data_IF_047612945490
#
_entry.id   IF_047612945490
#
_cell.length_a   1.000
_cell.length_b   1.000
_cell.length_c   1.000
_cell.angle_alpha   90.00
_cell.angle_beta   90.00
_cell.angle_gamma   90.00
#
_symmetry.space_group_name_H-M   'P 1'
#
loop_
_entity.id
_entity.type
_entity.pdbx_description
1 polymer ?
#
# COMPACT_ATOMS: atom_id res chain seq x y z
N UNK A 1 25.79 22.23 -8.86
CA UNK A 1 25.34 23.30 -7.78
C UNK A 1 25.28 24.34 -8.24
N UNK A 2 23.68 24.94 -7.96
CA UNK A 2 23.75 26.55 -7.59
C UNK A 2 24.13 27.69 -7.02
N UNK A 3 24.31 28.67 -7.82
CA UNK A 3 24.88 30.10 -6.69
C UNK A 3 23.75 30.72 -7.12
N UNK A 4 23.54 31.47 -5.95
CA UNK A 4 22.70 32.55 -5.64
C UNK A 4 23.48 33.65 -5.55
N UNK A 5 22.36 34.77 -6.05
CA UNK A 5 23.50 35.98 -6.59
C UNK A 5 23.38 36.86 -4.62
N UNK A 6 23.53 36.35 -3.51
CA UNK A 6 24.00 36.56 -2.60
C UNK A 6 25.43 35.54 -2.38
N UNK A 7 25.79 34.83 -3.16
CA UNK A 7 27.25 34.31 -2.47
C UNK A 7 26.94 32.40 -2.26
N UNK A 8 25.54 32.25 -1.90
CA UNK A 8 25.14 31.04 -1.38
C UNK A 8 25.20 30.19 -2.10
N UNK A 9 25.86 28.82 -2.13
CA UNK A 9 25.60 27.74 -2.96
C UNK A 9 24.45 26.49 -2.73
N UNK A 10 24.44 25.90 -3.60
CA UNK A 10 23.13 24.59 -2.76
C UNK A 10 23.17 23.79 -4.19
N UNK A 11 22.94 22.44 -3.88
CA UNK A 11 22.84 21.44 -4.87
C UNK A 11 21.61 21.77 -5.93
N UNK A 12 21.68 21.11 -7.49
CA UNK A 12 20.59 21.55 -7.77
C UNK A 12 19.22 20.56 -7.80
N UNK A 13 18.52 21.41 -8.29
CA UNK A 13 17.20 20.44 -8.27
C UNK A 13 16.77 19.92 -9.50
N UNK A 14 17.66 19.42 -10.30
CA UNK A 14 17.62 18.71 -11.35
C UNK A 14 17.32 17.07 -10.48
N UNK A 15 16.21 16.26 -11.38
CA UNK A 15 15.82 14.93 -10.20
C UNK A 15 15.29 15.23 -9.06
N UNK A 16 15.00 15.96 -8.91
CA UNK A 16 13.93 16.27 -7.18
C UNK A 16 12.69 16.58 -7.74
N UNK A 17 11.69 15.82 -6.66
CA UNK A 17 10.48 16.42 -7.06
C UNK A 17 10.08 17.55 -6.40
N UNK A 18 9.20 18.48 -7.40
CA UNK A 18 8.39 19.58 -6.35
C UNK A 18 7.35 19.16 -6.19
N UNK A 19 7.30 18.97 -4.77
CA UNK A 19 6.45 18.83 -4.26
C UNK A 19 5.64 20.04 -3.98
N UNK A 20 6.07 21.21 -3.58
CA UNK A 20 5.29 22.68 -3.21
C UNK A 20 4.37 22.86 -4.46
N UNK A 21 5.06 22.70 -6.05
CA UNK A 21 4.61 23.39 -7.02
C UNK A 21 3.30 21.89 -7.48
N UNK A 22 3.77 20.58 -7.25
CA UNK A 22 2.63 19.52 -7.08
C UNK A 22 1.60 19.34 -6.22
N UNK A 23 0.92 20.13 -5.38
CA UNK A 23 0.21 19.77 -4.26
C UNK A 23 -0.17 21.24 -4.05
N UNK A 24 -1.76 21.23 -3.72
CA UNK A 24 -2.32 22.89 -3.58
C UNK A 24 -2.45 22.71 -1.29
N UNK A 25 -2.19 23.09 -0.87
CA UNK A 25 -2.07 23.33 0.50
C UNK A 25 -3.93 23.64 0.75
N UNK A 26 -4.71 24.23 -0.41
CA UNK A 26 -6.05 24.22 0.30
C UNK A 26 -6.57 22.83 -0.28
N UNK A 27 -6.05 21.66 -0.86
CA UNK A 27 -6.59 20.36 -0.92
C UNK A 27 -6.57 19.67 -0.29
N UNK A 28 -4.93 20.10 0.55
CA UNK A 28 -4.46 19.09 1.27
C UNK A 28 -5.19 19.39 2.52
N UNK A 29 -4.98 21.16 3.05
CA UNK A 29 -6.15 20.90 4.34
C UNK A 29 -7.42 20.44 4.25
N UNK A 30 -8.04 20.86 3.06
CA UNK A 30 -9.63 20.24 3.08
C UNK A 30 -9.68 18.55 3.30
N UNK A 31 -8.60 17.82 2.53
CA UNK A 31 -8.55 16.19 2.84
C UNK A 31 -8.19 16.04 4.09
N UNK A 32 -7.34 17.19 4.56
CA UNK A 32 -6.97 16.28 6.26
C UNK A 32 -8.35 16.58 6.83
N UNK A 33 -9.52 17.82 6.96
CA UNK A 33 -10.49 17.90 7.96
C UNK A 33 -11.28 16.98 7.63
N UNK A 34 -11.48 16.05 6.12
CA UNK A 34 -12.50 15.57 5.75
C UNK A 34 -11.98 13.96 6.27
N UNK A 35 -10.32 13.52 6.54
CA UNK A 35 -9.81 12.67 7.38
C UNK A 35 -10.17 12.61 8.53
N UNK A 36 -9.96 13.65 9.29
CA UNK A 36 -9.97 13.77 10.93
C UNK A 36 -11.60 13.50 11.28
N UNK A 37 -12.45 14.20 10.23
CA UNK A 37 -14.04 13.97 10.78
C UNK A 37 -14.44 12.52 10.75
N UNK A 38 -14.03 11.96 10.05
CA UNK A 38 -14.15 10.58 9.70
C UNK A 38 -13.26 9.38 10.84
N UNK A 39 -12.69 10.35 11.40
CA UNK A 39 -11.88 8.85 12.95
C UNK A 39 -13.13 8.79 13.69
N UNK A 40 -14.11 9.84 13.89
CA UNK A 40 -14.90 9.22 14.61
C UNK A 40 -16.05 8.02 14.73
N UNK A 41 -15.73 7.00 15.51
CA UNK A 41 -16.83 6.09 15.29
C UNK A 41 -18.20 5.53 15.91
N UNK A 42 -18.98 4.54 16.13
CA UNK A 42 -20.17 4.82 16.81
C UNK A 42 -20.30 4.68 18.09
N UNK A 43 -18.75 4.45 18.74
CA UNK A 43 -19.00 4.49 20.17
C UNK A 43 -18.62 5.32 20.36
N UNK A 44 -18.58 6.41 19.92
CA UNK A 44 -17.22 8.31 19.77
C UNK A 44 -16.07 8.08 20.00
N UNK A 45 -15.77 7.20 20.08
CA UNK A 45 -14.04 6.94 20.03
C UNK A 45 -13.75 7.27 19.01
N UNK A 46 -12.30 8.10 18.67
CA UNK A 46 -11.19 8.46 17.58
C UNK A 46 -10.62 7.00 17.60
N UNK A 47 -10.59 6.40 16.21
CA UNK A 47 -9.66 5.97 15.23
C UNK A 47 -8.36 6.66 15.47
N UNK A 48 -6.97 6.05 15.29
CA UNK A 48 -5.89 6.87 15.19
C UNK A 48 -6.00 6.85 13.38
N UNK A 49 -4.77 7.84 13.67
CA UNK A 49 -4.77 9.10 11.81
C UNK A 49 -4.39 7.79 11.11
N UNK A 50 -3.42 6.71 11.49
CA UNK A 50 -2.90 6.31 10.33
C UNK A 50 -3.90 4.54 10.30
N UNK A 51 -5.46 4.21 11.31
CA UNK A 51 -5.53 3.43 11.12
C UNK A 51 -5.82 2.46 9.57
N UNK A 52 -5.83 3.43 8.67
CA UNK A 52 -6.03 3.00 7.27
C UNK A 52 -4.83 1.99 6.54
N UNK A 53 -4.21 2.33 7.29
CA UNK A 53 -2.70 2.09 7.04
C UNK A 53 -2.30 0.39 7.32
N UNK A 54 -3.08 0.16 8.23
CA UNK A 54 -3.43 -1.28 9.03
C UNK A 54 -3.37 -2.53 7.72
N UNK A 55 -4.23 -1.89 7.09
CA UNK A 55 -4.74 -3.01 5.58
C UNK A 55 -6.11 -2.85 5.57
N UNK A 56 -6.26 -2.37 4.39
CA UNK A 56 -7.72 -2.46 4.10
C UNK A 56 -7.87 -3.44 2.57
N UNK A 57 -8.78 -4.19 2.11
CA UNK A 57 -8.32 -5.11 0.96
C UNK A 57 -8.96 -4.17 0.14
N UNK A 58 -8.27 -4.48 -0.83
CA UNK A 58 -8.04 -3.36 -2.41
C UNK A 58 -9.48 -3.67 -3.26
N UNK A 59 -10.68 -4.40 -2.82
CA UNK A 59 -11.92 -4.51 -3.25
C UNK A 59 -12.63 -3.70 -2.69
N UNK A 60 -12.39 -2.95 -1.13
CA UNK A 60 -12.99 -2.29 -0.56
C UNK A 60 -12.89 -1.19 -0.98
N UNK A 61 -11.42 -0.95 -0.93
CA UNK A 61 -11.60 0.89 -2.04
C UNK A 61 -12.21 0.89 -3.22
N UNK A 62 -11.83 -0.11 -3.99
CA UNK A 62 -12.78 -0.01 -5.30
C UNK A 62 -14.40 -0.13 -5.19
N UNK A 63 -14.97 -0.46 -4.49
CA UNK A 63 -16.21 -0.56 -3.77
C UNK A 63 -16.61 0.58 -3.56
N UNK A 64 -15.91 1.74 -3.15
CA UNK A 64 -16.12 2.57 -2.48
C UNK A 64 -15.95 3.89 -3.36
N UNK A 65 -14.97 3.71 -3.90
CA UNK A 65 -14.03 4.43 -5.25
C UNK A 65 -15.37 4.88 -5.74
N UNK A 66 -15.64 3.67 -6.40
CA UNK A 66 -17.34 3.35 -7.42
C UNK A 66 -18.50 4.42 -7.50
N UNK A 67 -18.74 4.51 -5.96
CA UNK A 67 -19.94 4.70 -5.44
C UNK A 67 -19.67 6.38 -5.12
N UNK A 68 -18.64 6.56 -4.33
CA UNK A 68 -18.27 7.96 -4.34
C UNK A 68 -18.49 9.01 -5.90
N UNK A 69 -17.83 7.74 -7.15
CA UNK A 69 -17.55 8.42 -8.15
C UNK A 69 -19.19 8.51 -8.57
N UNK A 70 -19.84 7.86 -8.36
CA UNK A 70 -21.41 7.71 -8.75
C UNK A 70 -21.96 9.19 -8.53
N UNK A 71 -21.96 9.33 -7.08
CA UNK A 71 -22.28 10.40 -6.20
C UNK A 71 -22.15 12.05 -7.04
N UNK A 72 -20.41 11.82 -7.18
CA UNK A 72 -19.89 12.95 -7.79
C UNK A 72 -20.62 13.33 -9.00
N UNK A 73 -21.08 12.50 -9.76
CA UNK A 73 -21.02 12.17 -11.55
C UNK A 73 -22.55 13.00 -11.01
N UNK A 74 -23.66 12.49 -10.09
CA UNK A 74 -24.64 13.36 -9.99
C UNK A 74 -24.85 14.70 -9.41
N UNK A 75 -23.63 14.98 -9.09
CA UNK A 75 -23.44 16.23 -8.44
C UNK A 75 -23.01 16.83 -9.22
N UNK A 76 -22.46 16.66 -10.22
CA UNK A 76 -21.65 17.17 -11.59
C UNK A 76 -22.65 17.82 -12.63
N UNK A 77 -23.44 16.71 -12.51
CA UNK A 77 -24.79 17.26 -13.38
C UNK A 77 -25.81 18.04 -12.97
N UNK A 78 -25.98 18.54 -11.22
CA UNK A 78 -26.98 19.41 -10.69
C UNK A 78 -27.84 18.57 -9.87
N UNK A 79 -27.28 17.66 -9.61
CA UNK A 79 -28.63 16.64 -8.93
C UNK A 79 -28.33 17.06 -7.41
N UNK A 80 -28.58 16.50 -6.68
CA UNK A 80 -29.46 16.79 -5.34
C UNK A 80 -28.31 14.96 -4.85
N UNK A 81 -27.80 15.22 -3.87
CA UNK A 81 -27.09 13.81 -3.21
C UNK A 81 -27.30 13.47 -1.86
N UNK A 82 -28.08 12.77 -1.26
CA UNK A 82 -28.32 12.10 0.35
C UNK A 82 -27.45 10.93 0.38
N UNK A 83 -26.55 11.53 1.84
CA UNK A 83 -26.21 10.03 2.49
C UNK A 83 -27.13 9.68 2.73
N UNK A 84 -27.14 8.32 2.44
CA UNK A 84 -27.79 7.28 3.06
C UNK A 84 -28.46 6.70 4.91
N UNK A 85 -27.03 6.89 5.26
CA UNK A 85 -26.56 6.91 6.84
C UNK A 85 -26.88 7.98 7.81
N UNK A 86 -26.63 9.22 7.34
CA UNK A 86 -26.76 10.06 7.91
C UNK A 86 -27.90 11.10 7.57
N UNK A 87 -28.51 10.91 6.41
CA UNK A 87 -29.80 11.98 5.94
C UNK A 87 -29.43 13.23 5.13
N UNK A 88 -28.07 13.07 5.55
CA UNK A 88 -27.31 14.90 5.25
C UNK A 88 -26.79 15.14 3.73
N UNK A 89 -27.57 15.88 3.18
CA UNK A 89 -26.97 16.36 1.67
C UNK A 89 -25.67 16.29 1.29
N UNK A 90 -24.86 15.83 0.65
CA UNK A 90 -23.56 15.36 0.07
C UNK A 90 -23.22 16.86 -0.57
N UNK A 91 -21.98 17.09 -0.59
CA UNK A 91 -21.12 18.19 -0.97
C UNK A 91 -20.50 17.52 -1.87
N UNK A 92 -19.85 18.33 -3.17
CA UNK A 92 -18.61 17.95 -4.04
C UNK A 92 -17.49 17.77 -3.29
N UNK A 93 -17.35 18.61 -2.58
CA UNK A 93 -15.77 18.54 -1.89
C UNK A 93 -15.63 17.75 -0.89
N UNK A 94 -16.94 17.32 0.13
CA UNK A 94 -17.04 16.01 0.63
C UNK A 94 -16.79 14.16 -0.03
N UNK A 95 -17.31 14.14 -1.31
CA UNK A 95 -17.45 13.52 -2.12
C UNK A 95 -16.03 13.02 -2.63
N UNK A 96 -15.54 14.33 -3.37
CA UNK A 96 -13.84 14.24 -4.02
C UNK A 96 -12.79 14.41 -2.66
N UNK A 97 -13.03 14.19 -1.65
CA UNK A 97 -12.30 13.94 -0.47
C UNK A 97 -12.19 12.67 0.01
N UNK A 98 -13.49 11.94 -0.25
CA UNK A 98 -14.20 10.54 -0.04
C UNK A 98 -13.46 9.57 -1.47
N UNK A 99 -12.95 10.56 -2.69
CA UNK A 99 -12.81 9.46 -3.55
C UNK A 99 -10.60 9.77 -3.32
N UNK A 100 -10.41 10.90 -2.76
CA UNK A 100 -9.09 10.75 -2.60
C UNK A 100 -8.69 9.78 -1.74
N UNK A 101 -9.52 9.62 -0.64
CA UNK A 101 -9.51 8.65 0.54
C UNK A 101 -8.87 7.25 -0.29
N UNK A 102 -10.02 6.70 -1.27
CA UNK A 102 -10.04 5.56 -1.48
C UNK A 102 -8.78 5.28 -2.96
N UNK A 103 -8.49 6.16 -3.15
CA UNK A 103 -7.23 6.04 -4.08
C UNK A 103 -6.40 5.88 -3.91
N UNK A 104 -5.96 7.06 -2.68
CA UNK A 104 -4.62 6.94 -2.01
C UNK A 104 -4.85 6.04 -1.07
N UNK A 105 -5.56 5.23 -0.27
CA UNK A 105 -5.25 4.06 0.28
C UNK A 105 -5.44 2.65 -0.84
N UNK A 106 -5.86 2.94 -1.63
CA UNK A 106 -5.76 1.85 -3.08
C UNK A 106 -4.22 1.60 -3.33
N UNK A 107 -3.60 2.54 -3.53
CA UNK A 107 -2.07 2.94 -4.21
C UNK A 107 -1.35 2.65 -3.19
N UNK A 108 -1.62 2.80 -1.83
CA UNK A 108 -0.87 2.52 -0.68
C UNK A 108 -0.79 1.43 -0.61
N UNK A 109 -1.86 0.25 -0.77
CA UNK A 109 -1.78 -1.03 -0.46
C UNK A 109 -0.57 -1.64 -1.93
N UNK A 110 -0.87 -1.06 -2.78
CA UNK A 110 0.14 -1.64 -4.14
C UNK A 110 1.41 -1.54 -3.91
N UNK A 111 2.02 -0.16 -3.36
CA UNK A 111 2.72 0.40 -3.26
C UNK A 111 3.68 -0.59 -1.64
N UNK A 112 2.68 -0.95 -1.48
CA UNK A 112 3.36 -1.90 0.22
C UNK A 112 3.51 -3.47 -0.38
N UNK A 113 2.94 -3.75 -1.05
CA UNK A 113 3.11 -5.42 -1.91
C UNK A 113 4.63 -5.18 -2.25
N UNK A 114 5.27 -6.06 -2.24
CA UNK A 114 6.70 -6.23 -2.90
C UNK A 114 6.54 -6.30 -4.64
N UNK A 115 7.86 -5.71 -5.38
CA UNK A 115 7.45 -5.39 -6.67
C UNK A 115 7.55 -7.28 -7.14
N UNK A 116 6.25 -7.45 -7.71
CA UNK A 116 5.85 -8.91 -8.37
C UNK A 116 7.21 -9.25 -9.36
N UNK A 117 8.45 -10.19 -9.25
CA UNK A 117 9.00 -10.46 -10.22
C UNK A 117 8.86 -11.09 -11.41
N UNK A 118 9.02 -11.10 -12.76
CA UNK A 118 8.34 -11.24 -14.22
C UNK A 118 8.29 -13.02 -13.74
N UNK A 119 8.64 -13.88 -12.94
CA UNK A 119 9.20 -14.88 -12.71
C UNK A 119 7.94 -15.62 -11.88
N UNK A 120 8.03 -14.08 -11.09
CA UNK A 120 5.93 -14.54 -9.81
C UNK A 120 5.23 -14.57 -10.56
N UNK A 121 5.01 -13.47 -11.39
CA UNK A 121 3.86 -13.28 -12.89
C UNK A 121 3.37 -14.52 -13.26
N UNK A 122 4.61 -14.81 -14.04
CA UNK A 122 4.84 -16.10 -15.02
C UNK A 122 3.86 -17.26 -13.66
N UNK A 123 4.66 -17.41 -12.71
CA UNK A 123 3.93 -18.57 -12.33
C UNK A 123 2.69 -18.67 -11.03
N UNK A 124 2.00 -17.21 -11.38
CA UNK A 124 0.74 -16.88 -10.59
C UNK A 124 -0.02 -17.11 -11.74
N UNK A 125 0.40 -16.43 -13.06
CA UNK A 125 -0.80 -16.88 -14.45
C UNK A 125 -0.62 -18.50 -14.73
N UNK A 126 0.64 -18.98 -14.33
CA UNK A 126 0.40 -20.80 -14.73
C UNK A 126 -0.20 -21.76 -13.90
N UNK A 127 -0.29 -21.36 -12.36
CA UNK A 127 -0.25 -22.08 -11.64
C UNK A 127 -1.48 -21.42 -10.53
N UNK A 128 -1.95 -20.22 -10.96
CA UNK A 128 -2.76 -19.45 -9.75
C UNK A 128 -2.11 -18.92 -8.85
N UNK A 129 -2.95 -17.73 -7.75
CA UNK A 129 -2.18 -17.29 -6.37
C UNK A 129 -2.25 -18.83 -5.35
N UNK A 130 -1.14 -19.04 -4.63
CA UNK A 130 -0.79 -19.94 -4.04
C UNK A 130 -1.71 -19.59 -2.84
N UNK A 131 -2.63 -20.77 -2.60
CA UNK A 131 -3.81 -20.49 -1.79
C UNK A 131 -3.00 -20.65 0.01
N UNK A 132 -3.62 -19.77 0.82
CA UNK A 132 -2.85 -19.34 1.64
C UNK A 132 -2.62 -20.65 3.17
N UNK A 133 -3.07 -21.90 2.53
CA UNK A 133 -3.09 -23.24 3.17
C UNK A 133 -1.74 -23.83 2.34
N UNK A 134 -1.38 -23.95 1.58
CA UNK A 134 -0.55 -23.86 0.88
C UNK A 134 1.11 -23.19 1.02
N UNK A 135 0.85 -22.45 1.64
CA UNK A 135 2.44 -21.81 2.24
C UNK A 135 2.68 -22.69 3.21
N UNK A 136 3.79 -23.04 3.07
CA UNK A 136 5.21 -23.87 3.88
C UNK A 136 4.97 -23.24 5.73
N UNK A 137 4.44 -23.92 6.30
CA UNK A 137 4.53 -23.31 7.68
C UNK A 137 5.56 -23.47 8.19
N UNK A 138 6.48 -22.66 8.42
CA UNK A 138 7.91 -22.31 8.80
C UNK A 138 7.87 -21.92 9.99
N UNK A 139 7.64 -23.05 10.60
CA UNK A 139 8.28 -22.97 12.40
C UNK A 139 9.73 -21.91 12.33
N UNK A 140 9.88 -20.91 13.13
CA UNK A 140 11.02 -20.26 13.25
C UNK A 140 12.44 -21.45 13.55
N UNK A 141 13.13 -20.91 12.54
CA UNK A 141 14.55 -22.37 12.57
C UNK A 141 14.12 -23.21 11.96
N UNK A 142 13.59 -23.92 10.97
CA UNK A 142 13.53 -25.76 10.34
C UNK A 142 12.62 -24.89 9.07
N UNK A 143 13.50 -25.07 8.65
CA UNK A 143 13.44 -25.27 6.81
C UNK A 143 13.23 -26.63 6.19
N UNK A 144 12.13 -27.06 6.18
CA UNK A 144 11.74 -28.15 5.45
C UNK A 144 12.63 -28.66 4.30
N UNK A 145 13.37 -28.93 4.25
CA UNK A 145 14.37 -29.20 2.72
C UNK A 145 13.69 -30.67 1.96
N UNK A 146 12.54 -31.07 1.85
CA UNK A 146 12.48 -32.28 1.85
C UNK A 146 11.34 -31.88 0.42
N UNK A 147 11.18 -30.79 0.01
CA UNK A 147 9.94 -30.56 -1.59
C UNK A 147 10.99 -29.96 -2.52
N UNK A 148 11.63 -30.72 -3.50
CA UNK A 148 12.24 -30.20 -4.29
C UNK A 148 11.38 -28.87 -5.29
N UNK A 149 10.00 -28.96 -5.16
CA UNK A 149 9.55 -28.40 -5.78
C UNK A 149 9.44 -26.60 -5.81
N UNK A 150 10.18 -26.27 -4.01
CA UNK A 150 10.09 -24.77 -3.36
C UNK A 150 11.73 -24.13 -3.20
N UNK A 151 12.40 -25.12 -3.49
CA UNK A 151 13.60 -24.54 -3.01
C UNK A 151 13.89 -23.16 -3.82
N UNK A 152 13.79 -22.93 -4.75
CA UNK A 152 13.73 -21.41 -5.42
C UNK A 152 13.21 -20.45 -5.07
N UNK A 153 11.34 -20.74 -4.73
CA UNK A 153 10.92 -19.58 -4.25
C UNK A 153 11.02 -19.68 -2.70
N UNK A 154 11.88 -19.87 -1.92
CA UNK A 154 12.13 -19.16 -0.54
C UNK A 154 13.16 -18.56 -0.42
N UNK A 155 14.30 -18.71 -1.37
CA UNK A 155 15.73 -18.21 -1.07
C UNK A 155 15.15 -16.63 -1.69
N UNK A 156 14.11 -16.57 -2.72
CA UNK A 156 13.82 -15.28 -3.72
C UNK A 156 13.03 -14.32 -2.96
N UNK A 157 12.27 -15.02 -1.88
CA UNK A 157 11.69 -13.98 -0.84
C UNK A 157 12.32 -13.22 0.43
N UNK A 158 13.74 -13.35 0.70
CA UNK A 158 14.97 -12.27 1.18
C UNK A 158 14.67 -12.95 2.70
N UNK A 159 14.04 -13.90 2.90
CA UNK A 159 14.24 -14.37 4.04
C UNK A 159 15.64 -14.93 4.54
N UNK A 160 16.39 -14.84 5.10
CA UNK A 160 17.59 -15.44 5.90
C UNK A 160 17.08 -16.41 6.63
N UNK A 161 16.93 -17.27 6.81
CA UNK A 161 17.01 -18.65 7.48
C UNK A 161 18.62 -18.96 7.59
N UNK A 162 18.74 -19.57 9.01
CA UNK A 162 20.24 -20.05 9.59
C UNK A 162 20.53 -21.26 9.00
N UNK A 163 19.46 -21.61 8.34
CA UNK A 163 19.61 -23.84 7.85
C UNK A 163 19.70 -23.05 5.87
N UNK A 164 19.96 -21.91 5.37
CA UNK A 164 19.86 -22.02 3.99
C UNK A 164 21.05 -22.57 3.34
N UNK A 165 21.75 -22.99 2.60
CA UNK A 165 23.27 -23.37 2.09
C UNK A 165 23.36 -22.19 1.32
N UNK A 166 22.42 -21.09 0.78
CA UNK A 166 22.88 -19.76 -0.09
C UNK A 166 23.13 -18.52 1.22
N UNK A 167 22.82 -18.57 2.37
CA UNK A 167 22.95 -17.93 3.06
C UNK A 167 24.62 -17.06 3.48
N UNK A 168 24.96 -16.24 2.91
CA UNK A 168 26.45 -16.31 3.73
C UNK A 168 26.72 -16.09 4.51
N UNK A 169 25.83 -16.08 5.62
CA UNK A 169 26.34 -16.63 6.99
C UNK A 169 26.15 -18.32 7.10
N UNK A 170 26.18 -19.00 6.64
CA UNK A 170 25.58 -20.04 6.92
C UNK A 170 27.02 -21.11 6.85
N UNK A 171 27.11 -20.99 8.51
CA UNK A 171 28.63 -21.81 8.79
C UNK A 171 28.35 -23.24 8.89
N UNK A 172 27.66 -23.67 7.75
CA UNK A 172 27.37 -25.77 8.06
C UNK A 172 28.97 -26.36 8.25
N UNK A 173 28.58 -26.84 9.15
CA UNK A 173 29.45 -27.96 9.77
C UNK A 173 29.44 -28.99 8.68
N UNK A 174 30.94 -28.83 8.24
CA UNK A 174 31.29 -29.99 7.08
C UNK A 174 31.75 -30.84 8.01
N UNK A 175 30.89 -31.87 8.21
CA UNK A 175 31.37 -32.97 8.79
C UNK A 175 31.97 -33.63 7.41
N UNK A 176 32.70 -33.94 7.13
CA UNK A 176 33.73 -35.28 6.26
C UNK A 176 33.22 -36.70 6.57
N UNK A 177 32.54 -37.39 6.06
CA UNK A 177 32.31 -38.75 5.76
C UNK A 177 33.64 -38.77 5.28
N UNK A 178 34.25 -39.71 5.99
CA UNK A 178 35.26 -40.78 5.47
C UNK A 178 34.98 -42.17 5.03
#
# INVERSE_FOLDING_TARGET
>A
MREFKTGATRDTDAGKNDYEGFYSPLVVEAFGDYMNKHRIQADGKLRDSDNWQKGIPKDAYMKSLWRHFLDAWFLHRGYKRIDKQTGKELTMKEVLCAILFNVQGYLFEILKEPEETQQEKINRIAFGKPKKEDRPFIEKGKCNINHPQFINVICDLGYACDCCPYNEDYKGNAQTQG
#
